data_IF_904382273724
#
_entry.id   IF_904382273724
#
_cell.length_a   1.000
_cell.length_b   1.000
_cell.length_c   1.000
_cell.angle_alpha   90.00
_cell.angle_beta   90.00
_cell.angle_gamma   90.00
#
_symmetry.space_group_name_H-M   'P 1'
#
loop_
_entity.id
_entity.type
_entity.pdbx_description
1 polymer ?
#
# COMPACT_ATOMS: atom_id res chain seq x y z
N UNK A 1 -11.45 18.38 3.29
CA UNK A 1 -10.44 18.03 2.08
C UNK A 1 -10.63 19.50 1.09
N UNK A 2 -9.42 20.66 1.00
CA UNK A 2 -9.32 21.62 0.15
C UNK A 2 -9.01 21.36 -1.03
N UNK A 3 -10.41 21.85 -2.26
CA UNK A 3 -10.48 21.45 -3.15
C UNK A 3 -9.57 22.90 -4.08
N UNK A 4 -8.44 23.07 -4.60
CA UNK A 4 -8.01 23.07 -4.92
C UNK A 4 -7.96 23.80 -6.44
N UNK A 5 -8.60 24.85 -6.76
CA UNK A 5 -9.13 25.37 -8.26
C UNK A 5 -8.26 25.93 -9.22
N UNK A 6 -6.92 26.04 -9.45
CA UNK A 6 -5.42 26.60 -9.55
C UNK A 6 -4.74 25.21 -10.21
N UNK A 7 -5.10 24.03 -9.77
CA UNK A 7 -4.03 22.53 -10.18
C UNK A 7 -4.17 22.61 -11.34
N UNK A 8 -3.41 22.78 -12.39
CA UNK A 8 -3.09 22.11 -13.94
C UNK A 8 -3.34 20.68 -14.05
N UNK A 9 -3.76 20.83 -15.22
CA UNK A 9 -4.49 19.34 -15.42
C UNK A 9 -3.10 18.87 -15.98
N UNK A 10 -2.21 17.44 -15.31
CA UNK A 10 -1.53 16.84 -15.87
C UNK A 10 -1.16 16.19 -17.15
N UNK A 11 0.03 16.13 -17.87
CA UNK A 11 0.02 15.21 -19.23
C UNK A 11 -0.41 13.67 -19.29
N UNK A 12 -0.86 13.11 -20.26
CA UNK A 12 -1.43 11.93 -20.07
C UNK A 12 -0.04 11.12 -20.66
N UNK A 13 0.15 9.86 -19.83
CA UNK A 13 1.25 8.78 -20.46
C UNK A 13 0.38 7.92 -20.73
N UNK A 14 1.00 7.69 -22.20
CA UNK A 14 0.73 6.15 -22.82
C UNK A 14 1.22 5.12 -22.62
N UNK A 15 1.22 4.35 -22.10
CA UNK A 15 1.98 2.56 -22.48
C UNK A 15 2.36 2.35 -23.32
N UNK A 16 3.70 2.75 -23.95
CA UNK A 16 4.13 2.08 -25.30
C UNK A 16 4.65 0.12 -25.07
N UNK A 17 4.08 -0.41 -26.02
CA UNK A 17 4.23 -2.22 -25.81
C UNK A 17 5.12 -2.42 -27.39
N UNK A 18 6.15 -2.77 -27.22
CA UNK A 18 7.34 -2.89 -27.97
C UNK A 18 6.21 -3.98 -29.41
N UNK A 19 6.16 -4.00 -30.72
CA UNK A 19 5.63 -4.74 -31.27
C UNK A 19 5.93 -6.46 -31.44
N UNK A 20 6.62 -6.92 -30.57
CA UNK A 20 7.05 -8.38 -30.65
C UNK A 20 6.93 -8.59 -28.85
N UNK A 21 6.73 -7.53 -28.31
CA UNK A 21 6.09 -7.59 -26.64
C UNK A 21 4.91 -8.47 -26.40
N UNK A 22 4.72 -9.37 -26.08
CA UNK A 22 3.72 -10.36 -25.52
C UNK A 22 3.10 -9.23 -24.25
N UNK A 23 2.88 -8.01 -24.04
CA UNK A 23 2.07 -7.14 -23.09
C UNK A 23 1.03 -7.21 -22.63
N UNK A 24 0.77 -7.28 -21.37
CA UNK A 24 -0.63 -7.33 -21.12
C UNK A 24 -1.15 -8.33 -20.43
N UNK A 25 -0.44 -9.80 -20.63
CA UNK A 25 -0.87 -11.15 -20.17
C UNK A 25 -1.77 -10.96 -19.29
N UNK A 26 -2.42 -10.45 -18.37
CA UNK A 26 -3.04 -10.44 -17.01
C UNK A 26 -4.27 -10.31 -17.75
N UNK A 27 -4.26 -9.41 -18.79
CA UNK A 27 -5.58 -9.21 -19.50
C UNK A 27 -6.14 -9.85 -21.13
N UNK A 28 -4.78 -10.21 -21.24
CA UNK A 28 -5.29 -11.21 -22.34
C UNK A 28 -5.32 -12.69 -22.50
N UNK A 29 -5.04 -13.12 -20.91
CA UNK A 29 -4.81 -14.56 -20.60
C UNK A 29 -6.16 -15.28 -20.69
N UNK A 30 -6.44 -16.10 -20.96
CA UNK A 30 -7.86 -16.88 -20.84
C UNK A 30 -7.86 -17.60 -19.77
N UNK A 31 -6.82 -17.91 -19.24
CA UNK A 31 -7.39 -18.68 -17.89
C UNK A 31 -7.44 -18.13 -16.42
N UNK A 32 -7.62 -17.13 -16.24
CA UNK A 32 -8.10 -17.27 -14.34
C UNK A 32 -8.05 -15.54 -14.34
N UNK A 33 -8.94 -15.06 -13.48
CA UNK A 33 -8.87 -14.45 -12.86
C UNK A 33 -9.45 -13.13 -13.15
N UNK A 34 -8.99 -12.39 -14.64
CA UNK A 34 -9.62 -11.17 -15.08
C UNK A 34 -11.23 -11.26 -15.75
N UNK A 35 -11.81 -12.90 -15.46
CA UNK A 35 -13.58 -12.80 -15.72
C UNK A 35 -14.15 -12.96 -14.98
N UNK A 36 -13.73 -12.50 -13.29
CA UNK A 36 -14.53 -12.47 -12.28
C UNK A 36 -14.68 -10.68 -12.03
N UNK A 37 -14.12 -9.70 -13.00
CA UNK A 37 -14.45 -7.81 -12.89
C UNK A 37 -15.45 -7.57 -13.86
N UNK A 38 -16.23 -7.07 -13.03
CA UNK A 38 -17.29 -6.58 -14.09
C UNK A 38 -16.92 -5.30 -15.00
N UNK A 39 -15.55 -4.78 -14.82
CA UNK A 39 -15.13 -3.98 -15.29
C UNK A 39 -15.02 -3.60 -17.11
N UNK A 40 -15.10 -2.81 -17.81
CA UNK A 40 -15.01 -2.45 -19.13
C UNK A 40 -13.95 -3.06 -19.63
N UNK A 41 -13.47 -3.30 -20.94
CA UNK A 41 -12.33 -3.82 -21.49
C UNK A 41 -11.37 -2.51 -21.58
N UNK A 42 -12.29 -1.52 -21.74
CA UNK A 42 -11.47 -0.04 -21.94
C UNK A 42 -10.52 0.40 -20.53
N UNK A 43 -11.36 0.24 -19.74
CA UNK A 43 -11.00 0.33 -17.95
C UNK A 43 -9.90 -0.55 -18.09
N UNK A 44 -10.20 -2.01 -17.78
CA UNK A 44 -9.32 -2.66 -17.31
C UNK A 44 -7.79 -2.56 -18.21
N UNK A 45 -7.82 -2.42 -20.35
CA UNK A 45 -6.50 -2.06 -20.85
C UNK A 45 -6.23 -0.49 -20.28
N UNK A 46 -6.78 0.50 -19.46
CA UNK A 46 -6.06 1.71 -18.95
C UNK A 46 -5.38 1.31 -17.64
N UNK A 47 -5.55 0.58 -17.23
CA UNK A 47 -4.74 0.46 -15.84
C UNK A 47 -4.37 -0.84 -15.54
N UNK A 48 -3.97 -1.45 -16.67
CA UNK A 48 -3.43 -2.73 -17.15
C UNK A 48 -1.91 -2.12 -17.96
N UNK A 49 -0.28 -2.03 -16.96
CA UNK A 49 0.64 -1.96 -17.15
C UNK A 49 1.42 -3.21 -18.09
N UNK A 50 2.53 -2.68 -18.49
CA UNK A 50 3.38 -3.55 -19.63
C UNK A 50 4.55 -3.93 -17.97
N UNK A 51 5.20 -5.20 -18.36
CA UNK A 51 5.96 -5.66 -16.91
C UNK A 51 7.41 -4.85 -17.04
N UNK A 52 7.78 -3.98 -18.58
CA UNK A 52 8.73 -3.40 -19.26
C UNK A 52 8.49 -2.06 -18.47
N UNK A 53 7.73 -1.87 -18.09
CA UNK A 53 6.97 0.05 -17.34
C UNK A 53 7.84 0.64 -16.54
N UNK A 54 8.94 -0.04 -16.12
CA UNK A 54 9.88 0.52 -14.76
C UNK A 54 9.95 2.26 -14.51
N UNK A 55 8.78 3.03 -15.23
CA UNK A 55 8.71 4.43 -14.81
C UNK A 55 6.91 4.30 -14.36
N UNK A 56 6.34 3.29 -14.32
CA UNK A 56 5.27 3.39 -13.81
C UNK A 56 5.70 2.55 -12.66
N UNK A 57 6.03 1.54 -12.62
CA UNK A 57 6.50 0.94 -11.33
C UNK A 57 7.15 1.69 -10.18
N UNK A 58 8.08 2.72 -10.87
CA UNK A 58 8.77 3.49 -9.85
C UNK A 58 7.77 4.63 -9.47
N UNK A 59 6.51 5.20 -10.05
CA UNK A 59 5.87 6.10 -9.62
C UNK A 59 4.99 5.44 -8.48
N UNK A 60 4.30 4.27 -9.02
CA UNK A 60 3.94 3.44 -7.82
C UNK A 60 4.60 3.44 -6.58
N UNK A 61 6.05 2.92 -6.95
CA UNK A 61 6.21 2.77 -5.25
C UNK A 61 6.67 3.72 -4.95
N UNK A 62 6.76 4.81 -5.26
CA UNK A 62 7.09 6.19 -4.56
C UNK A 62 5.57 6.55 -4.20
N UNK A 63 4.87 6.39 -4.70
CA UNK A 63 3.79 6.54 -4.15
C UNK A 63 3.01 5.75 -2.58
N UNK A 64 3.66 4.45 -2.79
CA UNK A 64 3.29 3.42 -1.72
C UNK A 64 4.19 4.24 -0.95
N UNK A 65 5.53 4.52 -1.17
CA UNK A 65 6.45 4.99 -0.01
C UNK A 65 5.80 5.98 0.60
N UNK A 66 5.13 6.92 -0.10
CA UNK A 66 4.92 8.07 0.74
C UNK A 66 3.38 8.49 1.86
N UNK A 67 3.01 7.07 1.09
CA UNK A 67 1.58 6.49 2.26
C UNK A 67 2.57 5.68 3.42
N UNK A 68 3.09 6.40 4.47
CA UNK A 68 3.13 5.75 5.57
C UNK A 68 2.42 5.36 6.34
N UNK A 69 1.80 4.57 6.02
CA UNK A 69 0.66 3.66 7.04
C UNK A 69 1.66 2.56 7.08
N UNK A 70 2.30 2.38 7.88
CA UNK A 70 2.76 1.76 8.57
C UNK A 70 3.33 2.26 10.07
N UNK A 71 2.23 3.04 10.12
CA UNK A 71 1.61 3.36 11.93
C UNK A 71 1.56 1.90 12.48
N UNK A 72 2.32 0.75 12.35
CA UNK A 72 1.71 -0.45 12.66
C UNK A 72 2.50 -0.56 14.30
N UNK A 73 2.08 -0.71 15.26
CA UNK A 73 2.20 -1.06 16.42
C UNK A 73 2.63 -2.40 16.25
N UNK A 74 4.31 -2.70 16.77
CA UNK A 74 4.72 -4.00 16.56
C UNK A 74 4.62 -4.19 17.62
N UNK A 75 4.37 -6.06 17.91
CA UNK A 75 4.08 -6.48 18.87
C UNK A 75 5.50 -6.73 20.01
N UNK A 76 6.78 -6.25 19.18
CA UNK A 76 7.83 -6.08 19.85
C UNK A 76 7.72 -5.09 20.37
N UNK A 77 7.41 -3.78 20.21
CA UNK A 77 7.51 -2.39 21.00
C UNK A 77 6.10 -2.54 22.19
N UNK A 78 5.46 -3.57 21.63
CA UNK A 78 4.69 -3.72 22.90
C UNK A 78 4.69 -4.52 24.23
N UNK A 79 5.80 -5.52 23.91
CA UNK A 79 6.37 -5.94 24.96
C UNK A 79 7.60 -5.73 25.55
N UNK A 80 8.35 -4.73 25.08
CA UNK A 80 9.54 -3.99 25.49
C UNK A 80 8.85 -3.05 26.63
N UNK A 81 7.45 -1.96 26.26
CA UNK A 81 7.30 -1.18 27.21
C UNK A 81 6.20 -2.24 27.91
N UNK A 82 5.74 -3.22 27.71
CA UNK A 82 5.09 -4.09 29.10
C UNK A 82 6.22 -4.23 30.32
N UNK A 83 7.47 -4.61 29.62
CA UNK A 83 8.79 -5.43 30.64
C UNK A 83 9.08 -3.95 31.45
N UNK A 84 9.25 -2.55 30.56
CA UNK A 84 9.71 -1.56 31.37
C UNK A 84 8.77 -1.15 32.54
N UNK A 85 8.01 -0.95 32.17
CA UNK A 85 6.56 -0.93 32.93
C UNK A 85 6.48 -1.71 34.68
N UNK A 86 6.77 -3.17 33.92
CA UNK A 86 6.95 -3.94 34.79
C UNK A 86 7.94 -3.73 35.79
N UNK A 87 9.15 -3.54 35.29
CA UNK A 87 10.25 -3.27 36.18
C UNK A 87 10.53 -1.86 36.84
N UNK A 88 9.64 -1.14 36.42
CA UNK A 88 9.42 0.22 36.87
C UNK A 88 8.27 0.13 38.30
N UNK A 89 7.32 -0.47 37.94
CA UNK A 89 6.76 -1.16 39.25
C UNK A 89 7.09 -2.19 40.62
N UNK A 90 8.35 -2.98 39.84
CA UNK A 90 8.96 -3.40 40.89
C UNK A 90 9.63 -2.64 41.55
N UNK A 91 10.43 -1.53 41.14
CA UNK A 91 11.48 -0.75 41.85
C UNK A 91 10.76 0.18 43.07
N UNK A 92 9.07 -0.12 42.36
CA UNK A 92 8.95 1.58 43.77
C UNK A 92 8.28 0.54 44.80
N UNK A 93 7.90 -1.11 44.57
CA UNK A 93 7.10 -2.04 45.65
C UNK A 93 5.83 -1.31 45.51
N UNK A 94 5.41 -1.31 43.65
CA UNK A 94 3.87 -0.81 43.47
C UNK A 94 2.84 -1.74 43.83
N UNK A 95 1.95 -1.39 44.95
CA UNK A 95 0.82 -2.53 45.65
C UNK A 95 -0.62 -2.71 44.19
N UNK A 96 -0.54 -4.12 43.33
CA UNK A 96 -1.03 -4.57 42.34
C UNK A 96 -2.08 -4.55 42.65
N UNK A 97 -2.63 -4.66 44.31
CA UNK A 97 -3.68 -5.08 45.00
C UNK A 97 -5.08 -3.88 44.42
N UNK A 98 -4.52 -2.65 44.92
CA UNK A 98 -5.53 -1.55 44.55
C UNK A 98 -6.12 -1.79 43.26
N UNK A 99 -5.98 -2.23 42.52
CA UNK A 99 -6.97 -2.84 41.39
C UNK A 99 -7.65 -4.06 41.20
N UNK A 100 -7.97 -4.65 42.25
CA UNK A 100 -8.45 -6.02 43.09
C UNK A 100 -10.54 -4.98 43.10
N UNK A 101 -10.99 -4.74 42.39
CA UNK A 101 -12.44 -4.71 42.86
C UNK A 101 -12.85 -5.51 43.60
#
# INVERSE_FOLDING_TARGET
>A
MKINFFKLKRNRRFNYTPRYFKGKEDVNDPSGISRFNFDSRFSKYRQAFNKNDLGHKWSEERKKMRVYSNRFFSLRLALIILFLVLIFLYIIDFDIEIFKF
#
